data_IF_971997465793
#
_entry.id   IF_971997465793
#
_cell.length_a   1.000
_cell.length_b   1.000
_cell.length_c   1.000
_cell.angle_alpha   90.00
_cell.angle_beta   90.00
_cell.angle_gamma   90.00
#
_symmetry.space_group_name_H-M   'P 1'
#
loop_
_entity.id
_entity.type
_entity.pdbx_description
1 polymer ?
#
# COMPACT_ATOMS: atom_id res chain seq x y z
N UNK A 1 -16.34 25.27 16.92
CA UNK A 1 -15.26 24.76 15.91
C UNK A 1 -13.69 25.07 16.73
N UNK A 2 -12.97 24.68 17.43
CA UNK A 2 -11.80 25.04 18.19
C UNK A 2 -10.09 25.34 17.21
N UNK A 3 -10.52 24.59 16.23
CA UNK A 3 -9.02 25.62 14.84
C UNK A 3 -10.50 27.15 14.73
N UNK A 4 -8.82 27.81 15.13
CA UNK A 4 -8.88 29.20 14.35
C UNK A 4 -8.34 29.42 12.84
N UNK A 5 -8.75 29.57 11.85
CA UNK A 5 -8.39 29.14 10.52
C UNK A 5 -7.29 30.56 10.13
N UNK A 6 -8.03 31.38 10.78
CA UNK A 6 -7.31 33.12 10.27
C UNK A 6 -6.16 33.04 10.52
N UNK A 7 -5.94 32.68 11.99
CA UNK A 7 -4.50 32.68 12.37
C UNK A 7 -3.39 31.72 11.63
N UNK A 8 -4.05 30.77 10.89
CA UNK A 8 -3.16 30.06 10.32
C UNK A 8 -3.23 30.31 8.06
N UNK A 9 -4.00 31.28 7.97
CA UNK A 9 -3.70 32.13 6.83
C UNK A 9 -2.40 32.36 6.50
N UNK A 10 -2.12 33.54 7.18
CA UNK A 10 -0.97 33.71 7.02
C UNK A 10 0.55 32.76 6.86
N UNK A 11 -0.04 31.82 7.79
CA UNK A 11 1.44 30.44 7.83
C UNK A 11 1.39 29.81 6.17
N UNK A 12 0.02 29.67 5.53
CA UNK A 12 -0.32 29.24 4.40
C UNK A 12 0.35 29.89 3.17
N UNK A 13 0.14 31.02 3.53
CA UNK A 13 0.90 32.46 2.60
C UNK A 13 2.37 31.95 2.59
N UNK A 14 3.03 32.18 3.94
CA UNK A 14 4.26 31.78 3.49
C UNK A 14 4.80 30.41 3.32
N UNK A 15 4.19 29.70 3.31
CA UNK A 15 4.15 28.00 2.46
C UNK A 15 4.26 28.58 1.43
N UNK A 16 3.20 28.61 0.75
CA UNK A 16 3.11 28.91 -0.67
C UNK A 16 4.27 29.55 -1.69
N UNK A 17 4.62 30.79 -0.79
CA UNK A 17 5.93 31.74 -1.20
C UNK A 17 7.23 30.58 -1.28
N UNK A 18 7.26 30.08 -0.45
CA UNK A 18 8.80 29.04 -0.48
C UNK A 18 8.80 27.75 -1.35
N UNK A 19 7.57 27.56 -1.23
CA UNK A 19 7.30 26.30 -2.45
C UNK A 19 7.66 26.77 -3.95
N UNK A 20 7.09 28.23 -4.02
CA UNK A 20 7.54 28.79 -5.53
C UNK A 20 9.00 29.46 -5.73
N UNK A 21 9.74 29.29 -4.17
CA UNK A 21 10.89 29.61 -4.67
C UNK A 21 11.98 28.65 -4.79
N UNK A 22 11.50 27.56 -4.30
CA UNK A 22 12.19 25.92 -4.58
C UNK A 22 11.69 25.05 -5.94
N UNK A 23 10.59 25.44 -6.52
CA UNK A 23 9.87 25.46 -7.74
C UNK A 23 10.97 25.30 -9.05
N UNK A 24 12.00 26.60 -9.03
CA UNK A 24 12.83 26.44 -10.24
C UNK A 24 13.68 25.58 -9.82
N UNK A 25 14.64 25.22 -8.91
CA UNK A 25 15.53 24.32 -8.39
C UNK A 25 15.14 22.74 -8.62
N UNK A 26 13.92 22.31 -8.33
CA UNK A 26 13.32 21.32 -8.53
C UNK A 26 12.97 21.31 -10.20
N UNK A 27 12.76 21.97 -10.71
CA UNK A 27 12.42 21.99 -12.16
C UNK A 27 13.39 21.28 -13.38
N UNK A 28 14.59 21.79 -11.98
CA UNK A 28 15.87 21.46 -12.89
C UNK A 28 16.65 20.33 -12.40
N UNK A 29 16.04 19.82 -11.37
CA UNK A 29 16.59 18.27 -10.73
C UNK A 29 15.73 17.58 -11.60
N UNK A 30 14.56 17.53 -12.18
CA UNK A 30 13.75 17.17 -13.16
C UNK A 30 14.16 16.70 -14.24
N UNK A 31 14.63 17.96 -14.80
CA UNK A 31 14.98 17.88 -16.02
C UNK A 31 16.81 17.20 -16.04
N UNK A 32 17.24 16.91 -15.49
CA UNK A 32 18.43 16.16 -15.06
C UNK A 32 18.18 14.89 -14.82
N UNK A 33 16.91 14.33 -13.98
CA UNK A 33 16.37 12.70 -13.83
C UNK A 33 16.29 12.51 -15.16
N UNK A 34 15.69 13.14 -16.18
CA UNK A 34 15.19 13.08 -17.25
C UNK A 34 15.99 12.33 -18.15
N UNK A 35 17.10 13.60 -18.00
CA UNK A 35 18.79 12.85 -19.37
C UNK A 35 18.98 11.97 -18.79
N UNK A 36 19.27 11.53 -17.35
CA UNK A 36 19.87 10.62 -16.70
C UNK A 36 19.27 9.24 -17.17
N UNK A 37 17.75 8.91 -16.90
CA UNK A 37 17.60 8.01 -17.50
C UNK A 37 16.93 7.83 -18.88
N UNK A 38 16.76 8.73 -19.32
CA UNK A 38 17.36 8.33 -21.31
C UNK A 38 18.54 7.98 -21.66
N UNK A 39 19.81 8.33 -21.15
CA UNK A 39 20.96 7.82 -20.97
C UNK A 39 21.64 6.40 -20.92
N UNK A 40 20.68 5.96 -19.45
CA UNK A 40 21.00 4.76 -18.46
C UNK A 40 20.35 3.96 -19.32
N UNK A 41 19.08 3.90 -20.13
CA UNK A 41 18.44 2.63 -20.60
C UNK A 41 19.78 2.18 -21.85
N UNK A 42 20.75 2.95 -22.63
CA UNK A 42 21.29 2.22 -23.14
C UNK A 42 22.28 1.56 -22.38
N UNK A 43 22.82 1.81 -21.34
CA UNK A 43 23.70 1.11 -20.14
C UNK A 43 23.15 0.37 -18.89
N UNK A 44 21.66 -0.09 -18.89
CA UNK A 44 20.80 -0.98 -17.94
C UNK A 44 21.68 -1.82 -17.45
N UNK A 45 23.12 -2.66 -17.80
CA UNK A 45 23.50 -3.73 -17.17
C UNK A 45 24.56 -2.94 -16.58
N UNK A 46 25.16 -2.10 -16.71
CA UNK A 46 25.68 -1.91 -15.96
C UNK A 46 25.53 -1.29 -14.79
N UNK A 47 24.23 -0.50 -14.82
CA UNK A 47 23.85 0.03 -13.98
C UNK A 47 22.69 -0.92 -12.50
N UNK A 48 22.11 -2.01 -12.93
CA UNK A 48 22.13 -3.03 -12.28
C UNK A 48 23.11 -4.07 -11.89
N UNK A 49 24.00 -3.66 -12.47
CA UNK A 49 25.69 -4.21 -11.60
C UNK A 49 25.80 -3.65 -10.50
N UNK A 50 25.66 -2.19 -10.68
CA UNK A 50 26.45 -1.03 -9.64
C UNK A 50 25.45 -1.16 -8.46
N UNK A 51 24.18 -1.23 -8.93
CA UNK A 51 23.09 -1.00 -7.71
C UNK A 51 23.22 -2.41 -7.15
N UNK A 52 23.35 -3.63 -7.85
CA UNK A 52 23.77 -4.80 -6.78
C UNK A 52 24.83 -4.94 -5.86
N UNK A 53 26.07 -4.04 -6.36
CA UNK A 53 26.85 -4.08 -5.55
C UNK A 53 26.75 -2.70 -4.34
N UNK A 54 26.46 -2.16 -4.69
CA UNK A 54 26.05 -0.39 -3.98
C UNK A 54 25.88 -0.75 -2.31
N UNK A 55 25.79 0.08 -0.93
CA UNK A 55 25.29 0.58 -0.56
C UNK A 55 24.32 1.55 -0.24
N UNK A 56 23.17 1.43 0.19
CA UNK A 56 22.68 2.86 0.26
C UNK A 56 22.05 3.01 1.16
N UNK A 57 21.89 4.12 1.88
CA UNK A 57 20.58 4.10 3.26
C UNK A 57 19.11 4.47 2.98
N UNK A 58 18.51 4.52 1.58
CA UNK A 58 17.77 4.80 0.96
C UNK A 58 17.32 3.47 -0.08
N UNK A 59 15.84 3.31 -0.65
CA UNK A 59 15.77 2.24 -1.42
C UNK A 59 16.00 2.59 -2.48
N UNK A 60 16.23 1.50 -3.33
CA UNK A 60 16.25 1.80 -4.98
C UNK A 60 16.02 0.59 -5.57
N UNK A 61 15.02 1.08 -6.72
CA UNK A 61 14.23 -0.05 -7.53
C UNK A 61 15.58 -0.53 -8.23
N UNK A 62 15.15 -2.05 -7.94
CA UNK A 62 15.70 -3.07 -8.88
C UNK A 62 14.91 -2.98 -10.61
N UNK A 63 15.79 -3.37 -11.09
CA UNK A 63 15.63 -3.08 -13.09
C UNK A 63 15.50 -4.38 -13.52
N UNK A 64 13.78 -4.77 -13.72
CA UNK A 64 13.57 -5.67 -14.47
C UNK A 64 13.06 -5.61 -15.68
N UNK A 65 13.18 -4.42 -16.15
CA UNK A 65 12.75 -3.94 -17.73
C UNK A 65 14.06 -2.72 -18.56
N UNK A 66 13.83 -2.09 -19.19
CA UNK A 66 14.95 -1.46 -19.30
C UNK A 66 13.99 0.17 -18.65
N UNK A 67 14.67 1.23 -18.52
CA UNK A 67 13.93 1.86 -17.50
C UNK A 67 13.18 2.99 -17.82
N UNK A 68 13.42 3.57 -18.97
CA UNK A 68 13.03 4.30 -20.27
C UNK A 68 11.64 3.70 -20.67
N UNK A 69 11.57 2.57 -20.70
CA UNK A 69 10.43 2.00 -21.18
C UNK A 69 9.06 2.17 -21.05
N UNK A 70 8.45 2.41 -22.04
CA UNK A 70 6.48 2.60 -21.90
C UNK A 70 5.60 1.89 -22.54
N UNK A 71 4.66 1.36 -21.54
CA UNK A 71 3.46 0.60 -22.56
C UNK A 71 2.31 0.84 -22.59
N UNK A 72 1.22 1.15 -23.45
CA UNK A 72 0.23 0.86 -23.86
C UNK A 72 -0.30 0.26 -23.31
N UNK A 73 -2.10 0.16 -22.83
CA UNK A 73 -2.86 -0.68 -22.24
C UNK A 73 -3.62 -1.34 -23.17
N UNK A 74 -3.48 -2.82 -23.21
CA UNK A 74 -4.43 -3.40 -24.27
C UNK A 74 -5.95 -3.26 -23.56
N UNK A 75 -6.83 -3.48 -24.51
CA UNK A 75 -8.09 -3.26 -24.44
C UNK A 75 -8.50 -3.90 -23.35
N UNK A 76 -9.60 -3.80 -22.32
CA UNK A 76 -10.32 -4.82 -21.27
C UNK A 76 -10.74 -5.95 -22.25
N UNK A 77 -11.01 -6.73 -21.20
CA UNK A 77 -11.76 -8.06 -22.03
C UNK A 77 -12.94 -7.59 -21.92
N UNK A 78 -13.80 -8.37 -22.60
CA UNK A 78 -15.18 -8.27 -22.82
C UNK A 78 -16.12 -8.42 -21.46
N UNK A 79 -15.26 -9.69 -21.02
CA UNK A 79 -15.66 -10.22 -19.39
C UNK A 79 -14.77 -10.15 -18.67
N UNK A 80 -15.00 -9.92 -17.20
CA UNK A 80 -14.08 -10.49 -16.20
C UNK A 80 -14.75 -9.85 -15.23
N UNK A 81 -14.16 -10.07 -13.85
CA UNK A 81 -14.45 -9.92 -12.45
C UNK A 81 -13.43 -8.39 -12.07
N UNK A 82 -13.55 -7.78 -11.17
CA UNK A 82 -12.98 -7.32 -10.23
C UNK A 82 -13.48 -7.05 -8.73
N UNK A 83 -12.37 -7.60 -7.84
CA UNK A 83 -12.50 -8.33 -6.78
C UNK A 83 -11.89 -6.99 -6.26
N UNK A 84 -12.18 -6.66 -4.41
CA UNK A 84 -11.30 -5.79 -3.52
C UNK A 84 -11.94 -5.97 -2.03
N UNK A 85 -10.89 -5.53 -1.04
CA UNK A 85 -11.00 -5.92 0.16
C UNK A 85 -10.24 -4.23 0.47
N UNK A 86 -11.26 -3.48 1.58
CA UNK A 86 -10.77 -2.58 2.44
C UNK A 86 -10.28 -2.91 4.11
N UNK A 87 -10.49 -2.46 4.95
CA UNK A 87 -10.74 -2.78 6.67
C UNK A 87 -10.68 -1.60 6.94
N UNK A 88 -11.44 -1.15 7.98
CA UNK A 88 -11.33 -0.33 9.23
C UNK A 88 -11.43 -1.08 10.94
N UNK A 89 -10.84 -0.13 11.35
CA UNK A 89 -10.58 -1.09 13.12
C UNK A 89 -11.33 -0.18 14.36
N UNK A 90 -11.17 -0.59 15.09
CA UNK A 90 -11.52 0.10 16.58
C UNK A 90 -10.56 -0.46 17.62
N UNK A 91 -9.31 0.28 17.74
CA UNK A 91 -8.50 -0.41 18.32
C UNK A 91 -8.57 -0.19 20.18
N UNK A 92 -7.77 -1.02 20.35
CA UNK A 92 -7.75 -1.51 22.11
C UNK A 92 -8.01 0.22 22.89
N UNK A 93 -9.12 0.65 23.69
CA UNK A 93 -9.09 1.68 24.61
C UNK A 93 -8.84 1.45 26.10
N UNK A 94 -7.97 2.30 26.55
CA UNK A 94 -7.37 1.48 27.39
C UNK A 94 -7.44 2.30 28.48
N UNK A 95 -8.70 2.95 28.48
CA UNK A 95 -9.97 3.96 29.61
C UNK A 95 -10.83 3.53 29.45
N UNK A 96 -11.14 1.88 29.05
CA UNK A 96 -12.06 0.73 29.34
C UNK A 96 -11.76 -0.11 30.29
N UNK A 97 -13.01 -0.61 30.35
CA UNK A 97 -12.40 -2.42 31.09
C UNK A 97 -12.38 -3.45 30.56
N UNK A 98 -13.08 -3.23 29.18
CA UNK A 98 -13.04 -4.63 27.99
C UNK A 98 -11.74 -4.14 27.83
N UNK A 99 -10.88 -5.01 27.65
CA UNK A 99 -9.98 -5.05 26.70
C UNK A 99 -10.45 -5.64 25.17
N UNK A 100 -10.49 -5.16 23.80
CA UNK A 100 -11.19 -5.54 22.81
C UNK A 100 -10.73 -4.74 21.85
N UNK A 101 -10.57 -5.21 20.55
CA UNK A 101 -10.67 -4.62 19.45
C UNK A 101 -11.28 -4.95 18.01
N UNK A 102 -12.24 -4.41 17.54
CA UNK A 102 -12.94 -4.77 16.47
C UNK A 102 -12.35 -4.48 15.09
N UNK A 103 -12.08 -5.49 13.73
CA UNK A 103 -12.07 -5.26 12.74
C UNK A 103 -13.28 -5.63 11.69
N UNK A 104 -13.23 -4.34 10.75
CA UNK A 104 -14.34 -4.63 9.69
C UNK A 104 -13.79 -4.29 8.45
N UNK A 105 -14.22 -5.89 7.61
CA UNK A 105 -13.87 -5.99 6.22
C UNK A 105 -14.69 -5.68 5.35
N UNK A 106 -14.56 -4.64 4.62
CA UNK A 106 -15.40 -4.72 3.38
C UNK A 106 -15.41 -5.05 2.37
N UNK A 107 -15.85 -5.65 1.70
CA UNK A 107 -15.49 -7.19 0.75
C UNK A 107 -16.30 -6.92 -0.80
N UNK A 108 -15.86 -6.29 -2.41
CA UNK A 108 -16.37 -6.42 -3.42
C UNK A 108 -16.23 -6.89 -4.35
N UNK A 109 -17.27 -7.71 -5.03
CA UNK A 109 -16.81 -8.25 -6.46
C UNK A 109 -18.08 -7.74 -7.24
N UNK A 110 -17.30 -7.51 -8.25
CA UNK A 110 -18.35 -6.56 -9.55
C UNK A 110 -17.83 -7.57 -10.81
N UNK A 111 -18.65 -7.91 -11.62
CA UNK A 111 -18.80 -8.68 -12.64
C UNK A 111 -19.42 -7.60 -13.47
N UNK A 112 -18.50 -7.71 -14.82
CA UNK A 112 -18.60 -7.24 -16.20
C UNK A 112 -19.07 -8.02 -17.33
N UNK A 113 -19.77 -7.49 -18.26
CA UNK A 113 -20.17 -8.83 -19.34
C UNK A 113 -21.16 -8.65 -19.74
N UNK A 114 -21.53 -9.70 -20.34
CA UNK A 114 -23.34 -10.03 -20.68
C UNK A 114 -24.14 -10.10 -19.50
N UNK A 115 -23.51 -10.51 -18.71
CA UNK A 115 -24.64 -10.29 -17.34
C UNK A 115 -24.02 -9.66 -16.05
N UNK A 116 -23.78 -8.63 -15.67
CA UNK A 116 -23.73 -7.79 -15.12
C UNK A 116 -23.77 -7.93 -13.69
N UNK A 117 -23.31 -7.91 -12.29
CA UNK A 117 -23.44 -7.89 -11.27
C UNK A 117 -22.73 -7.45 -10.23
N UNK A 118 -23.14 -6.76 -8.90
CA UNK A 118 -22.28 -6.60 -8.36
C UNK A 118 -22.51 -7.19 -6.97
N UNK A 119 -21.55 -7.46 -5.55
CA UNK A 119 -22.04 -8.02 -4.41
C UNK A 119 -21.26 -7.04 -3.78
N UNK A 120 -21.53 -6.77 -2.55
CA UNK A 120 -20.79 -5.90 -1.35
C UNK A 120 -21.37 -6.36 0.14
N UNK A 121 -20.46 -6.50 0.49
CA UNK A 121 -20.85 -6.97 1.79
C UNK A 121 -19.64 -6.21 2.96
N UNK A 122 -19.63 -6.52 4.33
CA UNK A 122 -19.08 -5.95 5.53
C UNK A 122 -19.35 -6.86 6.29
N UNK A 123 -17.88 -7.65 6.65
CA UNK A 123 -17.74 -8.23 7.67
C UNK A 123 -16.69 -7.99 9.01
N UNK A 124 -17.81 -7.62 9.63
CA UNK A 124 -17.03 -7.29 11.18
C UNK A 124 -16.63 -8.27 12.17
N UNK A 125 -15.72 -8.06 12.85
CA UNK A 125 -15.39 -9.17 13.88
C UNK A 125 -14.40 -8.78 14.55
N UNK A 126 -14.96 -9.29 16.18
CA UNK A 126 -14.75 -8.68 17.36
C UNK A 126 -13.82 -9.94 18.15
N UNK A 127 -12.53 -9.03 18.45
CA UNK A 127 -11.62 -10.05 18.86
C UNK A 127 -11.68 -9.15 20.58
N UNK A 128 -11.38 -10.21 21.15
CA UNK A 128 -11.90 -10.24 22.59
C UNK A 128 -11.25 -11.58 23.95
N UNK A 129 -10.64 -12.16 23.03
CA UNK A 129 -10.51 -13.55 24.07
C UNK A 129 -8.68 -13.37 24.66
N UNK A 130 -8.34 -13.47 25.13
CA UNK A 130 -6.85 -12.70 26.09
C UNK A 130 -6.02 -13.48 24.88
N UNK A 131 -6.04 -14.81 24.27
CA UNK A 131 -5.02 -14.75 23.08
C UNK A 131 -4.98 -13.87 21.49
N UNK A 132 -6.08 -14.10 21.49
CA UNK A 132 -6.49 -12.61 20.49
C UNK A 132 -6.24 -11.27 20.29
N UNK A 133 -5.83 -11.06 21.69
CA UNK A 133 -5.41 -9.84 22.18
C UNK A 133 -3.83 -9.69 22.06
N UNK A 134 -2.93 -11.06 21.80
CA UNK A 134 -1.71 -10.94 21.79
C UNK A 134 -1.31 -11.55 20.48
N UNK A 135 0.05 -11.99 20.09
CA UNK A 135 0.75 -12.52 19.62
C UNK A 135 1.60 -13.11 20.67
N UNK A 136 1.73 -14.29 20.99
CA UNK A 136 2.37 -15.56 21.59
C UNK A 136 3.43 -16.04 21.21
N UNK A 137 4.80 -16.03 21.70
CA UNK A 137 5.88 -16.49 21.24
C UNK A 137 5.53 -17.95 21.91
N UNK A 138 6.34 -18.76 21.13
CA UNK A 138 6.79 -19.83 21.75
C UNK A 138 7.46 -20.00 23.30
N UNK A 139 8.60 -19.00 23.40
CA UNK A 139 8.84 -18.43 24.20
C UNK A 139 9.34 -17.06 24.69
N UNK A 140 8.98 -16.64 25.69
CA UNK A 140 9.45 -14.90 25.55
C UNK A 140 7.86 -13.86 26.06
N UNK A 141 8.18 -12.86 25.75
CA UNK A 141 7.10 -11.98 25.95
C UNK A 141 6.00 -11.85 24.86
N UNK A 142 4.76 -12.05 24.88
CA UNK A 142 3.79 -11.54 24.15
C UNK A 142 3.57 -10.32 23.88
N UNK A 143 3.42 -10.14 22.78
CA UNK A 143 3.19 -8.94 21.27
C UNK A 143 2.00 -8.62 21.64
N UNK A 144 1.23 -7.58 22.46
CA UNK A 144 -0.27 -6.93 22.65
C UNK A 144 -0.60 -6.26 21.09
N UNK A 145 -1.50 -6.90 20.58
CA UNK A 145 -2.07 -6.28 18.61
C UNK A 145 -2.50 -5.12 19.26
N UNK A 146 -2.01 -3.75 19.32
CA UNK A 146 -2.84 -2.49 19.21
C UNK A 146 -1.99 -1.70 18.28
N UNK A 147 -2.56 -0.28 18.10
CA UNK A 147 -1.73 1.07 17.29
C UNK A 147 -1.59 0.47 15.95
N UNK A 148 -0.44 0.32 15.67
CA UNK A 148 0.60 0.35 14.12
C UNK A 148 0.06 -1.46 14.12
N UNK A 149 0.88 -2.39 14.72
CA UNK A 149 0.24 -3.77 14.40
C UNK A 149 -1.29 -4.30 14.66
N UNK A 150 -1.93 -3.90 15.05
CA UNK A 150 -3.15 -3.46 14.33
C UNK A 150 -3.67 -3.18 13.06
N UNK A 151 -2.76 -2.28 12.66
CA UNK A 151 -3.10 -2.12 11.31
C UNK A 151 -2.57 -3.08 10.90
N UNK A 152 -1.64 -3.65 11.03
CA UNK A 152 -0.75 -4.95 10.08
C UNK A 152 -1.81 -6.06 10.28
N UNK A 153 -2.37 -5.96 11.16
CA UNK A 153 -3.31 -7.62 11.14
C UNK A 153 -4.32 -7.41 10.61
N UNK A 154 -5.13 -5.66 10.39
CA UNK A 154 -6.43 -5.84 9.64
C UNK A 154 -5.85 -6.09 7.98
N UNK A 155 -4.49 -5.61 7.41
CA UNK A 155 -4.14 -5.90 6.20
C UNK A 155 -3.89 -7.90 6.12
N UNK A 156 -3.72 -8.11 6.94
CA UNK A 156 -3.52 -9.44 6.65
C UNK A 156 -4.88 -10.48 6.60
N UNK A 157 -6.29 -9.50 7.41
CA UNK A 157 -7.56 -10.03 6.96
C UNK A 157 -8.09 -9.57 5.85
N UNK A 158 -7.95 -7.99 5.53
CA UNK A 158 -8.10 -7.83 4.31
C UNK A 158 -7.63 -8.45 3.01
N UNK A 159 -6.32 -9.21 3.13
CA UNK A 159 -5.57 -10.10 2.58
C UNK A 159 -6.27 -11.40 1.93
N UNK A 160 -6.72 -12.30 3.13
CA UNK A 160 -7.15 -13.60 4.03
C UNK A 160 -8.71 -13.38 3.41
N UNK A 161 -9.58 -12.42 3.82
CA UNK A 161 -10.72 -12.14 3.05
C UNK A 161 -10.79 -12.19 1.31
N UNK A 162 -9.69 -11.68 0.69
CA UNK A 162 -9.63 -11.12 -0.53
C UNK A 162 -9.47 -12.72 -1.43
N UNK A 163 -8.87 -13.57 -0.86
CA UNK A 163 -8.18 -15.00 -0.98
C UNK A 163 -9.85 -15.90 -0.77
N UNK A 164 -10.92 -15.81 0.00
CA UNK A 164 -12.27 -15.94 -0.14
C UNK A 164 -12.88 -15.58 -0.86
N UNK A 165 -13.11 -14.43 -1.55
CA UNK A 165 -13.89 -13.91 -2.58
C UNK A 165 -13.00 -14.77 -3.76
N UNK A 166 -11.37 -14.95 -4.42
CA UNK A 166 -11.08 -15.26 -4.87
C UNK A 166 -11.47 -16.58 -5.20
N UNK A 167 -11.56 -17.13 -4.12
CA UNK A 167 -11.61 -18.79 -4.46
C UNK A 167 -13.59 -19.06 -4.77
N UNK A 168 -14.31 -18.01 -4.52
CA UNK A 168 -15.59 -18.28 -4.96
C UNK A 168 -16.14 -17.67 -6.71
N UNK A 169 -14.84 -17.22 -7.06
CA UNK A 169 -15.43 -16.50 -8.42
C UNK A 169 -15.48 -18.18 -9.68
N UNK A 170 -16.28 -18.01 -10.96
CA UNK A 170 -16.16 -18.79 -11.41
C UNK A 170 -15.22 -19.31 -11.86
N UNK A 171 -14.75 -20.87 -12.24
CA UNK A 171 -13.83 -21.33 -12.84
C UNK A 171 -13.52 -20.47 -14.43
N UNK A 172 -12.15 -20.70 -14.72
CA UNK A 172 -11.67 -20.03 -16.01
C UNK A 172 -12.31 -18.12 -16.60
N UNK A 173 -12.92 -17.56 -14.97
CA UNK A 173 -12.97 -16.34 -15.18
C UNK A 173 -11.55 -15.87 -15.36
N UNK A 174 -11.75 -14.46 -15.83
CA UNK A 174 -10.24 -13.40 -15.88
C UNK A 174 -10.82 -12.30 -15.22
N UNK A 175 -10.08 -12.37 -13.72
CA UNK A 175 -10.48 -11.46 -12.77
C UNK A 175 -9.01 -10.66 -12.25
N UNK A 176 -9.33 -9.79 -11.63
CA UNK A 176 -8.16 -8.68 -10.89
C UNK A 176 -8.89 -8.97 -9.44
N UNK A 177 -7.85 -9.08 -8.41
CA UNK A 177 -7.67 -8.74 -7.25
C UNK A 177 -6.91 -7.78 -6.89
N UNK A 178 -7.74 -6.69 -5.93
CA UNK A 178 -7.23 -5.62 -5.54
C UNK A 178 -6.96 -5.46 -4.50
N UNK A 179 -6.04 -4.86 -3.85
CA UNK A 179 -5.60 -4.10 -2.68
C UNK A 179 -5.58 -2.80 -2.50
N UNK A 180 -6.19 -1.88 -1.42
CA UNK A 180 -5.18 -0.60 -1.38
C UNK A 180 -4.23 -0.30 -0.48
N UNK A 181 -3.16 0.60 -1.02
CA UNK A 181 -1.86 0.38 -0.63
C UNK A 181 -0.45 -0.40 -0.65
N UNK A 182 0.27 -0.72 -0.10
CA UNK A 182 1.29 -1.53 -0.66
C UNK A 182 1.15 -2.94 -0.25
N UNK A 183 1.74 -3.64 -0.92
CA UNK A 183 2.15 -5.30 -0.91
C UNK A 183 2.61 -5.72 0.06
N UNK A 184 3.83 -4.76 0.65
CA UNK A 184 5.08 -4.82 1.35
C UNK A 184 4.17 -4.21 2.95
N UNK A 185 4.66 -5.40 3.79
CA UNK A 185 4.14 -4.85 5.34
C UNK A 185 4.83 -4.43 6.16
N UNK A 186 4.98 -2.49 5.64
CA UNK A 186 5.96 -1.94 6.48
C UNK A 186 5.37 -1.83 7.93
N UNK A 187 6.73 -1.81 8.53
CA UNK A 187 6.96 -1.36 9.88
C UNK A 187 7.13 -3.26 10.96
N UNK A 188 6.67 -3.95 10.67
CA UNK A 188 7.02 -5.15 10.93
C UNK A 188 8.44 -5.61 11.27
N UNK A 189 9.77 -4.90 10.90
CA UNK A 189 10.81 -4.92 10.94
C UNK A 189 11.40 -3.98 12.95
N UNK A 190 10.52 -3.56 12.89
CA UNK A 190 10.42 -2.79 14.30
C UNK A 190 9.81 -3.95 15.33
N UNK A 191 8.87 -5.15 14.79
CA UNK A 191 8.88 -5.97 16.20
C UNK A 191 9.58 -6.89 15.93
N UNK A 192 9.45 -7.99 16.88
CA UNK A 192 10.12 -9.25 17.28
C UNK A 192 9.79 -10.18 15.77
N UNK A 193 10.72 -10.96 15.76
CA UNK A 193 10.92 -11.84 15.03
C UNK A 193 9.38 -12.70 14.69
N UNK A 194 9.39 -13.38 16.47
CA UNK A 194 8.31 -14.01 16.03
C UNK A 194 6.38 -13.67 15.31
N UNK A 195 6.36 -11.99 15.27
CA UNK A 195 5.43 -11.22 15.04
C UNK A 195 5.66 -11.43 13.80
N UNK A 196 6.23 -11.35 13.05
CA UNK A 196 6.78 -11.44 11.73
C UNK A 196 6.41 -12.51 10.88
N UNK A 197 6.82 -13.95 11.66
CA UNK A 197 6.81 -15.28 11.40
C UNK A 197 5.08 -15.40 11.73
N UNK A 198 4.34 -14.92 12.58
CA UNK A 198 2.93 -15.19 12.81
C UNK A 198 2.21 -14.19 11.78
N UNK A 199 2.21 -13.08 11.58
CA UNK A 199 1.82 -12.38 10.17
C UNK A 199 1.73 -12.32 9.10
N UNK A 200 3.70 -12.02 8.88
CA UNK A 200 3.80 -12.43 7.51
C UNK A 200 4.35 -13.87 6.96
N UNK A 201 5.21 -14.23 7.61
CA UNK A 201 5.06 -15.66 6.91
C UNK A 201 3.46 -16.72 6.73
N UNK A 202 3.41 -16.71 8.04
CA UNK A 202 2.02 -17.76 8.42
C UNK A 202 0.42 -17.17 8.10
N UNK A 203 0.11 -15.66 7.62
CA UNK A 203 -0.55 -14.88 7.34
C UNK A 203 -0.41 -15.01 6.19
N UNK A 204 -0.17 -13.21 6.23
CA UNK A 204 -0.06 -12.81 4.76
C UNK A 204 0.45 -13.40 3.37
N UNK A 205 1.76 -13.87 3.13
CA UNK A 205 2.40 -14.60 2.58
C UNK A 205 1.61 -16.44 1.95
N UNK A 206 1.14 -16.50 2.82
CA UNK A 206 0.03 -17.58 2.95
C UNK A 206 -0.86 -17.39 2.21
N UNK A 207 -1.91 -16.23 2.39
CA UNK A 207 -2.55 -16.08 1.41
C UNK A 207 -1.90 -15.27 0.36
N UNK A 208 -0.89 -14.78 -0.02
CA UNK A 208 -0.54 -14.73 -1.44
C UNK A 208 -0.49 -15.47 -2.38
N UNK A 209 0.42 -17.11 -1.19
CA UNK A 209 0.37 -18.44 -2.16
C UNK A 209 -1.16 -18.91 -2.42
N UNK A 210 -1.94 -18.86 -1.36
CA UNK A 210 -3.13 -19.70 -1.88
C UNK A 210 -3.99 -18.43 -3.14
N UNK A 211 -3.97 -17.38 -3.24
CA UNK A 211 -4.31 -16.40 -4.31
C UNK A 211 -3.57 -17.27 -5.62
N UNK A 212 -1.83 -17.32 -5.46
CA UNK A 212 -1.25 -17.71 -6.51
C UNK A 212 -1.43 -18.99 -7.30
N UNK A 213 -2.08 -20.24 -6.34
CA UNK A 213 -2.50 -21.50 -6.11
C UNK A 213 -3.81 -21.35 -7.01
N UNK A 214 -4.65 -20.78 -6.93
CA UNK A 214 -6.13 -20.26 -7.37
C UNK A 214 -5.82 -19.51 -8.61
N UNK A 215 -5.04 -18.98 -9.25
CA UNK A 215 -4.67 -18.71 -10.22
C UNK A 215 -4.50 -19.76 -11.46
N UNK A 216 -4.24 -21.19 -10.79
CA UNK A 216 -3.58 -22.47 -11.66
C UNK A 216 -5.01 -23.33 -12.52
N UNK A 217 -6.30 -22.43 -11.90
CA UNK A 217 -7.67 -22.96 -12.65
C UNK A 217 -8.99 -21.78 -12.82
N UNK A 218 -8.33 -20.86 -12.32
CA UNK A 218 -8.72 -18.92 -12.92
C UNK A 218 -7.96 -17.89 -13.62
N UNK A 219 -7.65 -17.43 -14.43
CA UNK A 219 -7.40 -15.96 -14.66
C UNK A 219 -6.94 -15.12 -13.39
N UNK A 220 -6.16 -14.99 -12.67
CA UNK A 220 -6.51 -14.08 -11.43
C UNK A 220 -4.86 -13.55 -11.24
N UNK A 221 -5.20 -12.41 -11.36
CA UNK A 221 -4.17 -11.49 -11.52
C UNK A 221 -4.44 -10.28 -9.92
N UNK A 222 -3.28 -10.55 -9.02
CA UNK A 222 -3.02 -9.88 -7.97
C UNK A 222 -2.44 -8.46 -8.22
N UNK A 223 -3.08 -7.32 -7.61
CA UNK A 223 -2.04 -6.12 -7.69
C UNK A 223 -2.95 -5.72 -6.57
N UNK A 224 -2.01 -4.72 -6.01
CA UNK A 224 -2.15 -3.13 -5.12
C UNK A 224 -2.14 -1.98 -5.82
N UNK A 225 -2.72 -0.80 -5.65
CA UNK A 225 -3.16 0.55 -5.71
C UNK A 225 -2.54 1.54 -4.93
N UNK A 226 -1.38 2.14 -5.42
CA UNK A 226 -0.96 3.47 -4.38
C UNK A 226 -1.41 4.37 -5.22
N UNK A 227 -2.55 5.67 -4.86
CA UNK A 227 -2.78 6.68 -5.08
C UNK A 227 -1.68 7.74 -4.52
N UNK A 228 -1.07 8.47 -5.39
CA UNK A 228 -0.48 9.74 -5.25
C UNK A 228 0.82 9.21 -5.03
N UNK A 229 1.56 8.43 -4.97
CA UNK A 229 2.94 7.67 -4.42
C UNK A 229 4.22 8.61 -4.12
N UNK A 230 4.65 8.88 -3.00
CA UNK A 230 5.68 9.37 -2.49
C UNK A 230 7.00 8.99 -2.95
N UNK A 231 7.24 7.73 -3.34
CA UNK A 231 8.24 6.48 -3.51
C UNK A 231 9.49 7.58 -4.51
N UNK A 232 10.49 7.54 -4.03
CA UNK A 232 11.43 7.92 -4.71
C UNK A 232 12.54 6.25 -5.36
N UNK A 233 11.93 5.92 -5.43
CA UNK A 233 12.72 3.88 -5.59
C UNK A 233 13.46 4.19 -6.91
N UNK A 234 13.31 4.51 -8.33
CA UNK A 234 13.49 4.68 -9.52
C UNK A 234 14.76 5.93 -9.54
N UNK A 235 13.89 7.05 -8.42
CA UNK A 235 15.10 8.26 -8.93
C UNK A 235 16.43 8.27 -8.25
N UNK A 236 15.87 7.51 -6.79
CA UNK A 236 17.61 6.86 -6.36
C UNK A 236 18.09 5.74 -6.66
N UNK A 237 17.96 5.49 -7.46
CA UNK A 237 18.74 4.40 -9.16
C UNK A 237 19.27 5.36 -9.89
N UNK A 238 18.90 6.39 -10.32
CA UNK A 238 19.24 7.24 -10.88
C UNK A 238 20.65 8.19 -10.18
N UNK A 239 20.15 8.24 -8.89
CA UNK A 239 21.27 8.59 -8.19
C UNK A 239 22.75 7.62 -8.04
N UNK A 240 22.05 6.24 -7.86
CA UNK A 240 23.28 5.36 -8.49
C UNK A 240 23.69 5.65 -9.23
N UNK A 241 23.40 5.79 -10.36
CA UNK A 241 23.63 5.92 -11.86
C UNK A 241 24.22 7.28 -12.04
N UNK A 242 24.51 8.13 -11.31
CA UNK A 242 25.87 9.69 -11.07
C UNK A 242 26.14 9.34 -10.49
N UNK A 243 26.65 8.71 -9.22
CA UNK A 243 27.61 8.55 -8.66
C UNK A 243 28.93 8.17 -8.86
N UNK A 244 30.09 9.16 -8.24
CA UNK A 244 31.12 8.65 -9.07
C UNK A 244 31.81 8.01 -8.32
N UNK A 245 31.67 7.17 -7.37
CA UNK A 245 31.67 5.72 -7.05
C UNK A 245 31.11 4.49 -7.59
N UNK A 246 32.38 3.64 -7.38
CA UNK A 246 32.17 2.22 -8.16
C UNK A 246 32.51 1.21 -6.96
N UNK A 247 31.77 0.79 -6.69
CA UNK A 247 30.29 0.91 -6.14
C UNK A 247 30.21 1.90 -5.21
N UNK A 248 28.80 2.38 -4.88
CA UNK A 248 28.86 3.33 -4.42
C UNK A 248 28.19 3.13 -2.74
N UNK A 249 28.85 3.45 -1.66
CA UNK A 249 28.78 2.99 -0.44
C UNK A 249 28.74 4.25 0.43
N UNK A 250 27.23 4.54 0.72
CA UNK A 250 27.03 5.93 1.42
C UNK A 250 27.72 6.00 2.63
N UNK A 251 28.11 4.98 3.07
CA UNK A 251 27.98 4.76 5.10
C UNK A 251 29.64 5.50 5.04
N UNK A 252 30.55 5.05 4.33
CA UNK A 252 31.92 5.49 3.40
C UNK A 252 31.94 6.64 3.02
N UNK A 253 31.46 6.61 2.02
CA UNK A 253 32.01 8.37 0.99
C UNK A 253 31.16 9.58 1.58
N UNK A 254 29.96 9.27 2.20
CA UNK A 254 29.05 10.35 2.39
C UNK A 254 28.64 10.84 4.09
N UNK A 255 29.32 10.71 4.82
CA UNK A 255 29.01 11.11 6.31
C UNK A 255 29.16 12.55 6.85
N UNK A 256 27.78 13.23 6.04
CA UNK A 256 27.42 14.11 6.85
C UNK A 256 27.35 15.63 5.45
N UNK A 257 28.08 15.36 4.26
CA UNK A 257 27.90 16.47 3.09
C UNK A 257 26.96 15.89 1.88
N UNK A 258 27.01 17.29 1.23
CA UNK A 258 26.25 17.25 -0.14
C UNK A 258 27.09 16.11 -0.87
N UNK A 259 26.26 15.28 -1.43
CA UNK A 259 26.16 14.35 -2.33
C UNK A 259 25.96 14.71 -3.67
N UNK A 260 27.47 14.75 -4.67
CA UNK A 260 27.64 15.01 -6.19
C UNK A 260 26.01 14.02 -6.95
N UNK A 261 25.64 12.67 -6.16
CA UNK A 261 24.99 12.46 -6.35
C UNK A 261 22.61 13.16 -6.35
N UNK A 262 22.78 14.15 -5.64
CA UNK A 262 21.71 15.14 -5.07
C UNK A 262 21.54 16.02 -6.14
N UNK A 263 22.24 15.70 -7.12
CA UNK A 263 21.57 16.38 -8.43
C UNK A 263 20.14 16.21 -8.98
N UNK A 264 19.74 15.01 -8.62
CA UNK A 264 18.86 14.38 -9.44
C UNK A 264 18.01 14.39 -7.76
N UNK A 265 17.78 14.66 -6.65
CA UNK A 265 17.27 14.56 -5.42
C UNK A 265 16.12 15.31 -5.14
N UNK A 266 15.26 15.01 -4.53
CA UNK A 266 13.86 15.95 -4.07
C UNK A 266 13.20 15.55 -4.99
N UNK A 267 13.25 15.20 -6.36
CA UNK A 267 12.46 14.24 -7.31
C UNK A 267 11.62 12.96 -6.99
N UNK A 268 10.64 13.31 -7.61
CA UNK A 268 9.62 12.00 -6.68
C UNK A 268 9.36 11.11 -7.89
N UNK A 269 9.15 9.34 -7.88
CA UNK A 269 9.63 8.82 -9.29
C UNK A 269 7.74 9.64 -9.80
N UNK A 270 6.72 9.60 -9.29
CA UNK A 270 5.70 10.49 -9.79
C UNK A 270 5.77 11.90 -10.73
N UNK A 271 6.71 12.19 -10.80
CA UNK A 271 7.11 13.89 -11.24
C UNK A 271 7.71 13.15 -12.33
N UNK A 272 8.28 11.99 -12.26
CA UNK A 272 9.83 11.92 -13.60
C UNK A 272 8.44 11.15 -14.44
N UNK A 273 7.36 10.45 -14.22
CA UNK A 273 6.67 9.56 -14.89
C UNK A 273 5.79 10.19 -15.70
N UNK A 274 5.10 11.05 -14.94
CA UNK A 274 3.93 11.85 -15.23
C UNK A 274 5.04 12.93 -16.63
N UNK A 275 6.32 13.23 -16.54
CA UNK A 275 6.78 13.55 -17.72
C UNK A 275 7.22 12.67 -19.32
N UNK A 276 7.31 11.17 -18.87
CA UNK A 276 7.73 10.16 -19.35
C UNK A 276 6.45 9.89 -20.05
N UNK A 277 4.94 9.10 -19.36
CA UNK A 277 4.23 8.43 -19.75
C UNK A 277 3.39 9.35 -20.50
N UNK A 278 2.64 8.45 -21.58
CA UNK A 278 1.10 9.03 -22.34
C UNK A 278 0.16 8.27 -21.54
N UNK A 279 -1.16 9.59 -21.54
CA UNK A 279 -1.84 8.94 -20.64
C UNK A 279 -2.91 7.15 -20.59
N UNK A 280 -2.58 6.70 -19.90
CA UNK A 280 -3.03 5.27 -20.08
C UNK A 280 -1.91 4.83 -20.20
N UNK A 281 -0.67 5.08 -20.66
CA UNK A 281 0.63 4.23 -20.44
C UNK A 281 0.71 3.68 -19.02
N UNK A 282 1.75 2.77 -18.92
CA UNK A 282 2.50 2.49 -18.02
C UNK A 282 4.23 1.93 -17.82
N UNK A 283 5.06 3.00 -16.89
CA UNK A 283 6.37 2.28 -17.07
C UNK A 283 6.99 0.69 -16.99
N UNK A 284 7.90 0.88 -17.57
CA UNK A 284 8.91 -0.56 -17.17
C UNK A 284 8.26 -1.05 -16.18
N UNK A 285 8.71 -2.01 -15.88
CA UNK A 285 8.39 -3.18 -14.43
C UNK A 285 9.63 -3.01 -13.53
N UNK A 286 9.74 -2.71 -12.09
CA UNK A 286 10.66 -2.35 -11.52
C UNK A 286 10.52 -3.57 -10.42
N UNK A 287 11.56 -3.66 -9.12
CA UNK A 287 11.88 -4.98 -8.06
C UNK A 287 12.01 -3.91 -7.12
N UNK A 288 10.84 -4.07 -5.76
CA UNK A 288 11.22 -3.41 -4.60
C UNK A 288 12.30 -4.88 -4.14
N UNK A 289 13.69 -3.85 -3.54
CA UNK A 289 15.18 -4.36 -2.46
C UNK A 289 14.98 -3.65 -1.64
N UNK A 290 13.38 -3.59 -0.94
CA UNK A 290 13.12 -4.22 0.91
C UNK A 290 14.09 -4.72 1.32
N UNK A 291 14.85 -4.81 2.79
CA UNK A 291 15.11 -6.17 3.02
C UNK A 291 14.16 -7.10 3.70
N UNK A 292 12.93 -6.50 3.86
CA UNK A 292 11.46 -7.72 3.99
C UNK A 292 11.77 -8.26 3.05
N UNK A 293 11.08 -7.55 1.64
CA UNK A 293 10.70 -8.25 0.45
C UNK A 293 11.88 -9.45 0.15
N UNK A 294 13.08 -9.10 0.22
CA UNK A 294 14.43 -9.82 -0.09
C UNK A 294 14.05 -10.72 0.44
N UNK A 295 14.37 -10.91 2.07
CA UNK A 295 14.73 -12.06 2.86
C UNK A 295 13.45 -12.71 2.66
N UNK A 296 12.23 -12.64 2.61
CA UNK A 296 11.10 -13.58 3.06
C UNK A 296 9.75 -14.17 1.65
N UNK A 297 9.84 -12.55 0.75
CA UNK A 297 8.59 -12.52 0.23
C UNK A 297 8.96 -13.88 -0.51
N UNK A 298 10.36 -14.53 -1.10
CA UNK A 298 10.20 -15.99 -1.93
C UNK A 298 9.63 -15.59 -3.19
N UNK A 299 8.53 -16.26 -3.89
CA UNK A 299 7.94 -16.64 -4.85
C UNK A 299 6.77 -14.95 -4.96
N UNK A 300 6.39 -14.49 -3.97
CA UNK A 300 6.15 -13.45 -3.90
C UNK A 300 6.29 -11.72 -3.77
N UNK A 301 8.12 -12.02 -4.24
CA UNK A 301 8.64 -10.57 -4.15
C UNK A 301 8.18 -9.45 -4.72
N UNK A 302 7.75 -8.36 -4.71
CA UNK A 302 6.93 -7.43 -4.88
C UNK A 302 7.45 -6.63 -6.24
N UNK A 303 7.05 -6.90 -7.39
CA UNK A 303 7.86 -5.65 -8.05
C UNK A 303 6.27 -4.72 -8.37
N UNK A 304 6.69 -3.87 -9.02
CA UNK A 304 5.79 -2.30 -9.32
C UNK A 304 5.92 -1.78 -10.48
N UNK A 305 5.69 -0.94 -10.80
CA UNK A 305 4.96 0.15 -12.33
C UNK A 305 4.09 0.82 -11.90
N UNK A 306 4.66 2.51 -12.38
CA UNK A 306 3.57 3.61 -12.56
C UNK A 306 2.74 3.78 -13.43
N UNK A 307 1.41 4.22 -13.38
CA UNK A 307 0.67 4.30 -14.79
C UNK A 307 0.49 5.57 -14.70
N UNK A 308 0.27 6.26 -15.76
CA UNK A 308 -0.55 7.53 -15.95
C UNK A 308 -2.07 7.49 -16.09
N UNK A 309 -2.70 8.05 -15.52
CA UNK A 309 -3.99 8.26 -15.12
C UNK A 309 -3.99 9.96 -15.68
N UNK A 310 -5.55 10.77 -15.73
CA UNK A 310 -5.69 11.96 -16.38
C UNK A 310 -5.01 13.08 -15.34
N UNK A 311 -5.53 12.86 -14.70
CA UNK A 311 -4.94 14.07 -13.16
C UNK A 311 -3.62 13.15 -12.08
N UNK A 312 -3.38 12.02 -12.20
CA UNK A 312 -2.53 11.52 -11.51
C UNK A 312 -1.41 10.71 -12.03
N UNK A 313 -0.58 9.81 -10.89
CA UNK A 313 0.55 8.99 -11.71
C UNK A 313 -0.03 8.01 -10.26
N UNK A 314 -0.63 6.40 -10.31
CA UNK A 314 -0.46 5.99 -9.98
C UNK A 314 0.44 4.81 -9.78
N UNK A 315 0.79 3.83 -8.55
CA UNK A 315 2.15 2.68 -8.12
C UNK A 315 1.30 1.72 -8.12
N UNK A 316 1.24 0.70 -9.03
CA UNK A 316 0.75 -0.49 -8.52
C UNK A 316 1.85 -1.43 -8.33
N UNK A 317 1.76 -2.33 -7.30
CA UNK A 317 2.55 -3.34 -6.68
C UNK A 317 1.73 -4.67 -7.20
N UNK A 318 2.68 -5.53 -7.64
CA UNK A 318 2.23 -7.19 -8.08
C UNK A 318 3.41 -7.97 -7.97
N UNK A 319 2.60 -9.05 -7.17
CA UNK A 319 3.67 -10.43 -7.17
C UNK A 319 4.71 -10.59 -8.12
N UNK A 320 5.79 -11.29 -7.79
CA UNK A 320 6.33 -12.09 -9.20
C UNK A 320 6.00 -12.60 -10.29
N UNK A 321 4.72 -13.68 -9.34
CA UNK A 321 4.55 -14.43 -10.54
C UNK A 321 3.08 -14.00 -11.80
N UNK A 322 2.83 -12.66 -11.37
CA UNK A 322 2.19 -11.65 -12.16
C UNK A 322 2.55 -11.03 -13.02
N UNK A 323 3.80 -10.59 -12.06
CA UNK A 323 4.88 -9.55 -13.01
C UNK A 323 5.71 -10.65 -14.54
N UNK A 324 5.78 -11.89 -14.01
CA UNK A 324 6.41 -12.43 -15.25
C UNK A 324 6.01 -13.10 -16.09
N UNK A 325 4.28 -12.99 -16.19
CA UNK A 325 3.34 -13.43 -16.94
C UNK A 325 2.56 -12.50 -17.41
N UNK A 326 2.60 -12.07 -18.57
CA UNK A 326 2.55 -11.50 -19.48
C UNK A 326 0.92 -10.56 -20.07
N UNK A 327 0.22 -12.44 -19.86
CA UNK A 327 -1.17 -12.20 -19.60
C UNK A 327 -1.99 -11.64 -18.16
N UNK A 328 -1.54 -12.00 -17.70
CA UNK A 328 -1.98 -11.59 -16.19
C UNK A 328 -1.48 -9.64 -15.82
N UNK A 329 -0.10 -9.44 -16.49
CA UNK A 329 0.09 -7.94 -16.18
C UNK A 329 -0.24 -7.55 -17.17
N UNK A 330 -0.87 -7.68 -18.05
CA UNK A 330 -1.88 -7.08 -19.29
C UNK A 330 -3.08 -6.58 -18.74
N UNK A 331 -3.46 -7.85 -18.09
CA UNK A 331 -4.84 -7.95 -17.57
C UNK A 331 -4.86 -6.83 -15.88
N UNK A 332 -3.69 -6.78 -15.61
CA UNK A 332 -3.49 -5.84 -14.30
C UNK A 332 -3.71 -4.10 -15.25
N UNK A 333 -3.12 -4.10 -16.08
CA UNK A 333 -2.83 -2.88 -16.58
C UNK A 333 -4.41 -2.42 -17.15
N UNK A 334 -5.00 -3.06 -18.04
CA UNK A 334 -6.23 -2.95 -18.59
C UNK A 334 -7.13 -2.84 -17.78
N UNK A 335 -6.94 -3.68 -17.03
CA UNK A 335 -9.01 -3.48 -15.76
C UNK A 335 -8.16 -2.13 -14.87
N UNK A 336 -7.09 -2.11 -14.39
CA UNK A 336 -6.80 -1.35 -13.23
C UNK A 336 -7.08 0.25 -13.64
N UNK A 337 -6.94 0.23 -15.31
CA UNK A 337 -6.95 1.73 -16.05
C UNK A 337 -9.17 1.99 -16.34
N UNK A 338 -9.14 0.62 -16.37
CA UNK A 338 -10.92 0.64 -16.49
C UNK A 338 -11.70 1.08 -15.23
N UNK A 339 -10.84 0.24 -14.33
CA UNK A 339 -12.18 0.80 -13.03
C UNK A 339 -11.38 2.32 -12.33
N UNK A 340 -10.26 2.78 -13.01
CA UNK A 340 -9.88 4.31 -12.66
C UNK A 340 -11.04 4.81 -13.50
N UNK A 341 -11.24 4.92 -14.84
CA UNK A 341 -11.80 5.46 -15.64
C UNK A 341 -13.68 5.70 -14.96
N UNK A 342 -13.78 4.25 -14.76
CA UNK A 342 -15.31 4.32 -14.12
C UNK A 342 -15.16 5.18 -12.73
N UNK A 343 -14.60 4.92 -11.94
CA UNK A 343 -13.83 5.71 -10.74
C UNK A 343 -13.46 6.97 -10.28
N UNK A 344 -13.88 7.80 -11.77
CA UNK A 344 -13.14 9.06 -12.10
C UNK A 344 -11.83 9.53 -10.82
N UNK A 345 -11.04 8.64 -11.47
CA UNK A 345 -9.60 8.76 -11.23
C UNK A 345 -9.31 7.46 -10.26
N UNK A 346 -9.60 6.70 -9.40
CA UNK A 346 -9.91 5.84 -8.41
C UNK A 346 -10.94 4.87 -8.68
N UNK A 347 -9.67 3.46 -8.88
CA UNK A 347 -10.61 1.69 -8.94
C UNK A 347 -11.82 2.05 -8.19
N UNK A 348 -13.04 1.88 -8.75
CA UNK A 348 -14.79 1.56 -8.49
C UNK A 348 -14.19 0.57 -7.15
N UNK A 349 -13.86 -0.29 -7.23
CA UNK A 349 -13.77 -1.49 -6.88
C UNK A 349 -13.76 -1.14 -5.13
N UNK A 350 -11.84 -0.31 -5.01
CA UNK A 350 -11.37 -0.15 -3.99
C UNK A 350 -12.07 1.22 -3.13
N UNK A 351 -12.80 2.36 -4.12
CA UNK A 351 -14.10 3.14 -3.28
C UNK A 351 -15.27 2.39 -2.62
N UNK A 352 -15.22 1.57 -3.03
CA UNK A 352 -17.09 0.83 -3.18
C UNK A 352 -16.59 -0.21 -1.36
N UNK A 353 -15.23 -0.64 -1.30
CA UNK A 353 -14.77 -1.80 -0.68
C UNK A 353 -14.31 -0.70 0.51
N UNK A 354 -13.81 0.09 0.67
CA UNK A 354 -13.83 1.84 1.49
C UNK A 354 -14.81 1.72 2.06
N UNK A 355 -16.22 1.88 1.68
CA UNK A 355 -17.34 2.53 2.29
C UNK A 355 -17.73 1.22 2.74
N UNK A 356 -17.97 0.29 2.39
CA UNK A 356 -18.29 -0.92 3.36
C UNK A 356 -17.31 -1.51 4.55
N UNK A 357 -15.95 -0.80 4.53
CA UNK A 357 -14.75 -1.22 5.32
C UNK A 357 -15.30 0.09 6.37
N UNK A 358 -15.51 1.36 6.30
CA UNK A 358 -15.44 2.26 7.25
C UNK A 358 -15.96 1.85 8.37
N UNK A 359 -15.87 2.30 9.66
CA UNK A 359 -16.12 2.46 10.68
C UNK A 359 -16.26 4.17 11.59
N UNK A 360 -17.08 4.61 11.12
CA UNK A 360 -17.42 6.26 11.70
C UNK A 360 -16.83 6.58 13.37
N UNK A 361 -16.64 7.77 13.26
CA UNK A 361 -16.84 7.90 14.96
C UNK A 361 -18.24 7.58 15.59
N UNK A 362 -19.61 7.66 15.11
CA UNK A 362 -20.50 7.66 15.74
C UNK A 362 -20.98 5.85 15.26
N UNK A 363 -19.82 4.83 14.59
CA UNK A 363 -20.80 3.60 14.83
C UNK A 363 -19.65 3.11 15.83
N UNK A 364 -18.16 3.57 16.42
CA UNK A 364 -17.08 3.67 17.26
C UNK A 364 -17.97 4.03 18.46
N UNK A 365 -19.02 4.89 18.78
CA UNK A 365 -19.38 4.87 20.07
C UNK A 365 -20.63 4.46 20.32
N UNK A 366 -21.21 3.96 18.98
CA UNK A 366 -22.47 2.98 19.65
C UNK A 366 -21.97 1.29 19.68
N UNK A 367 -20.96 1.18 19.35
CA UNK A 367 -20.19 -0.07 19.31
C UNK A 367 -19.69 0.20 20.86
N UNK A 368 -19.13 0.45 21.40
CA UNK A 368 -19.12 1.00 22.95
C UNK A 368 -19.92 0.89 24.03
N UNK A 369 -21.02 1.59 23.43
CA UNK A 369 -22.37 1.74 24.20
C UNK A 369 -22.89 0.30 24.07
N UNK A 370 -22.98 -0.47 23.28
CA UNK A 370 -23.11 -2.11 23.15
C UNK A 370 -22.65 -2.89 23.95
N UNK A 371 -21.19 -2.57 24.06
CA UNK A 371 -20.49 -3.80 24.91
C UNK A 371 -20.73 -2.82 26.94
N UNK A 372 -20.67 -1.56 26.49
CA UNK A 372 -20.87 -1.08 28.00
C UNK A 372 -22.62 -1.44 28.70
N UNK A 373 -23.26 -1.90 27.69
CA UNK A 373 -24.89 -2.14 28.01
C UNK A 373 -25.01 -3.92 28.17
N UNK A 374 -24.31 -4.26 27.05
CA UNK A 374 -24.40 -6.21 27.73
C UNK A 374 -23.40 -6.33 29.13
N UNK A 375 -22.63 -5.53 29.36
CA UNK A 375 -21.58 -5.83 30.86
C UNK A 375 -23.04 -5.37 31.64
N UNK A 376 -23.37 -4.45 31.47
CA UNK A 376 -24.37 -3.83 32.50
C UNK A 376 -25.57 -5.30 32.82
N UNK A 377 -26.05 -5.20 31.73
CA UNK A 377 -27.30 -6.37 31.85
C UNK A 377 -26.74 -8.16 32.57
N UNK A 378 -25.23 -7.96 32.47
CA UNK A 378 -24.79 -9.28 32.61
C UNK A 378 -24.22 -8.40 33.96
N UNK A 379 -24.04 -7.32 35.13
CA UNK A 379 -23.81 -7.12 36.33
C UNK A 379 -22.38 -7.15 36.21
N UNK A 380 -21.44 -7.28 35.09
CA UNK A 380 -20.01 -7.12 35.27
C UNK A 380 -19.36 -5.38 35.38
N UNK A 381 -18.59 -5.42 36.09
CA UNK A 381 -17.58 -3.80 36.47
C UNK A 381 -17.66 -3.11 35.47
N UNK A 382 -18.16 -2.52 34.99
CA UNK A 382 -17.63 -1.56 34.63
C UNK A 382 -16.96 0.00 34.73
N UNK A 383 -15.65 0.25 34.56
CA UNK A 383 -15.05 0.83 35.06
C UNK A 383 -14.57 1.89 34.19
N UNK A 384 -15.06 3.50 33.11
CA UNK A 384 -14.77 4.11 32.94
C UNK A 384 -13.85 5.34 33.38
N UNK A 385 -12.46 5.69 32.64
CA UNK A 385 -11.57 6.74 33.23
C UNK A 385 -12.72 8.05 33.68
N UNK A 386 -12.07 9.02 34.69
CA UNK A 386 -12.36 10.28 34.97
C UNK A 386 -12.51 11.09 33.77
N UNK A 387 -11.42 10.82 33.01
CA UNK A 387 -11.36 11.67 31.48
C UNK A 387 -12.40 11.53 30.69
N UNK A 388 -12.82 10.26 29.99
CA UNK A 388 -13.90 10.02 29.21
C UNK A 388 -15.28 10.12 29.89
N UNK A 389 -15.62 10.31 31.18
CA UNK A 389 -16.91 10.83 31.97
C UNK A 389 -16.33 12.83 31.37
N UNK A 390 -15.51 13.43 31.95
CA UNK A 390 -15.65 14.43 31.60
C UNK A 390 -15.66 14.91 30.09
N UNK A 391 -15.38 14.44 29.44
CA UNK A 391 -15.66 14.89 27.83
C UNK A 391 -17.12 14.84 27.49
N UNK A 392 -17.79 13.71 27.83
CA UNK A 392 -19.19 13.35 27.83
C UNK A 392 -20.00 14.72 28.55
N UNK A 393 -19.61 14.99 29.69
CA UNK A 393 -20.46 16.25 30.24
C UNK A 393 -19.42 17.66 29.85
N UNK A 394 -20.13 18.13 28.85
CA UNK A 394 -20.48 19.59 28.01
C UNK A 394 -20.28 20.56 29.50
N UNK A 395 -18.92 21.08 29.65
CA UNK A 395 -19.00 21.93 31.08
C UNK A 395 -20.15 23.08 30.49
N UNK A 396 -20.78 23.41 31.10
CA UNK A 396 -22.28 24.12 30.29
C UNK A 396 -21.79 25.75 30.93
#
# INVERSE_FOLDING_TARGET
MSLDLTKVASQVGDMVARLKATSAERQEHLKQALSVLGEQDANRENLKRKIAASKTTWLVAGLADGISQHHEAPPPPVEFNVIATDGSHIDVDRHRSTRCYLINIGSIVLHYGASPSAFLDSSPSLYSGDEELVIVPVAGREQPIEGVLLGIKRGVDECHHLVGLSAELPPKSLSLALLDGSLILWGLEAYPEFVTEALLDNGFLKYLEDMRRLNNERKLALASYISFPRSTDVVNALRVAICPHEPADCDRYCPGSARGCDEVAGVQDRELFMNLLGEGERSALFISQSSIVRRRYGEHQVYFFYIRLDDEIARLEIPRWVAQDKDLLNLVHSLVLDQCRRGKGYPVALSEAHEKAVVSGADRELFWQLVESSLIDEHLPSLASAKSRSKRARWV
#
